data_IF_720789177243
#
_entry.id   IF_720789177243
#
_cell.length_a   1.000
_cell.length_b   1.000
_cell.length_c   1.000
_cell.angle_alpha   90.00
_cell.angle_beta   90.00
_cell.angle_gamma   90.00
#
_symmetry.space_group_name_H-M   'P 1'
#
loop_
_entity.id
_entity.type
_entity.pdbx_description
1 polymer ?
#
# COMPACT_ATOMS: atom_id res chain seq x y z
N UNK A 1 25.92 -19.48 -36.06
CA UNK A 1 26.56 -19.78 -34.78
C UNK A 1 25.51 -19.02 -34.29
N UNK A 2 24.18 -19.69 -33.63
CA UNK A 2 22.90 -18.99 -32.77
C UNK A 2 23.72 -18.76 -31.60
N UNK A 3 24.41 -18.08 -31.32
CA UNK A 3 24.70 -17.91 -29.77
C UNK A 3 22.78 -17.75 -29.39
N UNK A 4 22.66 -18.92 -28.59
CA UNK A 4 21.58 -18.86 -27.77
C UNK A 4 21.34 -17.99 -26.77
N UNK A 5 20.57 -16.71 -26.91
CA UNK A 5 20.74 -16.02 -25.89
C UNK A 5 20.92 -16.72 -24.41
N UNK A 6 21.30 -16.78 -23.80
CA UNK A 6 22.05 -17.82 -22.86
C UNK A 6 20.80 -17.41 -21.73
N UNK A 7 19.65 -18.59 -21.45
CA UNK A 7 18.77 -18.42 -21.12
C UNK A 7 18.85 -18.46 -19.41
N UNK A 8 20.07 -18.38 -18.49
CA UNK A 8 20.68 -18.08 -17.75
C UNK A 8 20.39 -16.62 -17.25
N UNK A 9 20.51 -15.91 -18.41
CA UNK A 9 20.00 -14.22 -17.98
C UNK A 9 18.83 -13.97 -17.71
N UNK A 10 17.75 -14.92 -18.53
CA UNK A 10 16.27 -14.55 -18.30
C UNK A 10 15.75 -15.19 -17.19
N UNK A 11 16.58 -16.48 -16.46
CA UNK A 11 16.18 -16.72 -15.17
C UNK A 11 16.51 -15.92 -14.12
N UNK A 12 17.57 -15.44 -14.12
CA UNK A 12 17.90 -14.11 -13.34
C UNK A 12 17.13 -13.23 -13.17
N UNK A 13 16.75 -12.67 -14.37
CA UNK A 13 16.37 -11.58 -14.23
C UNK A 13 14.76 -11.36 -14.27
N UNK A 14 13.82 -12.83 -14.22
CA UNK A 14 12.98 -13.46 -14.08
C UNK A 14 12.45 -13.57 -12.59
N UNK A 15 13.85 -14.07 -11.76
CA UNK A 15 13.47 -14.17 -9.87
C UNK A 15 14.16 -12.63 -9.55
N UNK A 16 14.63 -11.91 -9.97
CA UNK A 16 14.80 -9.92 -9.38
C UNK A 16 13.21 -9.74 -10.03
N UNK A 17 12.56 -9.78 -11.02
CA UNK A 17 11.73 -9.37 -11.22
C UNK A 17 10.27 -9.36 -10.28
N UNK A 18 9.97 -11.02 -10.19
CA UNK A 18 9.07 -11.61 -9.12
C UNK A 18 9.72 -10.97 -7.75
N UNK A 19 10.61 -11.05 -7.59
CA UNK A 19 10.97 -10.16 -6.23
C UNK A 19 10.76 -8.98 -5.75
N UNK A 20 11.46 -8.17 -7.19
CA UNK A 20 10.71 -7.18 -7.02
C UNK A 20 8.81 -7.08 -6.92
N UNK A 21 8.33 -7.46 -7.69
CA UNK A 21 7.07 -7.75 -7.64
C UNK A 21 6.26 -8.04 -6.39
N UNK A 22 6.85 -8.75 -5.41
CA UNK A 22 6.05 -9.48 -4.30
C UNK A 22 6.63 -7.58 -3.71
N UNK A 23 7.85 -7.11 -3.45
CA UNK A 23 7.85 -6.04 -2.82
C UNK A 23 6.85 -4.98 -3.25
N UNK A 24 6.53 -4.60 -4.20
CA UNK A 24 5.49 -3.98 -4.78
C UNK A 24 4.00 -3.95 -3.83
N UNK A 25 3.67 -5.76 -4.15
CA UNK A 25 2.53 -5.96 -3.74
C UNK A 25 2.17 -5.87 -2.07
N UNK A 26 3.43 -5.68 -1.42
CA UNK A 26 3.59 -5.65 0.11
C UNK A 26 3.39 -4.07 0.42
N UNK A 27 4.14 -3.16 -0.75
CA UNK A 27 3.49 -2.04 -0.38
C UNK A 27 2.11 -1.21 -0.52
N UNK A 28 1.97 -2.24 -2.04
CA UNK A 28 0.31 -1.97 -1.97
C UNK A 28 -0.80 -2.15 -1.39
N UNK A 29 -0.29 -3.01 -0.40
CA UNK A 29 -0.93 -3.60 1.08
C UNK A 29 -0.82 -3.20 1.86
N UNK A 30 0.01 -2.58 2.39
CA UNK A 30 0.08 -1.11 3.58
C UNK A 30 -0.54 -0.26 3.24
N UNK A 31 -0.55 0.41 1.65
CA UNK A 31 -0.84 1.87 1.47
C UNK A 31 -2.88 1.50 1.00
N UNK A 32 -3.19 0.50 0.31
CA UNK A 32 -4.85 0.04 1.32
C UNK A 32 -5.32 -0.43 2.91
N UNK A 33 -4.43 -0.43 3.33
CA UNK A 33 -4.87 -0.30 5.44
C UNK A 33 -4.55 1.18 5.34
N UNK A 34 -3.35 2.03 5.02
CA UNK A 34 -3.48 3.61 5.62
C UNK A 34 -4.80 4.39 5.17
N UNK A 35 -5.23 3.89 3.84
CA UNK A 35 -6.35 4.38 2.90
C UNK A 35 -7.47 4.17 3.55
N UNK A 36 -7.66 2.56 3.87
CA UNK A 36 -9.00 2.25 5.17
C UNK A 36 -9.35 2.83 6.40
N UNK A 37 -8.14 3.03 6.77
CA UNK A 37 -7.53 4.05 7.91
C UNK A 37 -8.44 5.34 7.76
N UNK A 38 -7.80 6.39 6.72
CA UNK A 38 -7.80 7.46 6.65
C UNK A 38 -9.36 7.11 6.06
N UNK A 39 -9.73 6.41 5.45
CA UNK A 39 -11.49 6.72 4.57
C UNK A 39 -12.47 6.67 5.78
N UNK A 40 -11.79 5.71 6.80
CA UNK A 40 -12.84 5.56 7.70
C UNK A 40 -12.99 6.91 8.84
N UNK A 41 -11.65 7.68 9.00
CA UNK A 41 -12.04 8.69 10.03
C UNK A 41 -12.63 10.21 8.93
N UNK A 42 -12.34 10.38 7.58
CA UNK A 42 -13.12 11.17 7.40
C UNK A 42 -14.78 10.83 7.03
N UNK A 43 -15.22 9.24 6.96
CA UNK A 43 -16.71 9.46 6.61
C UNK A 43 -17.20 9.32 8.48
N UNK A 44 -16.28 9.58 9.71
CA UNK A 44 -16.54 9.52 11.36
C UNK A 44 -16.81 11.26 11.33
N UNK A 45 -15.94 11.87 10.60
CA UNK A 45 -15.95 13.33 10.85
C UNK A 45 -17.02 13.90 10.00
N UNK A 46 -17.59 13.46 8.72
CA UNK A 46 -18.53 13.78 7.77
C UNK A 46 -19.99 13.62 8.81
N UNK A 47 -19.92 12.31 9.27
CA UNK A 47 -21.23 11.94 9.27
C UNK A 47 -21.36 12.68 11.28
N UNK A 48 -20.35 13.28 11.52
CA UNK A 48 -20.25 13.78 13.42
C UNK A 48 -20.79 15.19 13.10
N UNK A 49 -22.13 15.73 12.05
CA UNK A 49 -21.87 17.47 12.08
C UNK A 49 -23.09 17.55 13.31
N UNK A 50 -22.43 18.42 14.14
CA UNK A 50 -22.86 19.14 15.49
C UNK A 50 -23.02 18.60 16.81
N UNK A 51 -21.30 17.69 16.58
CA UNK A 51 -20.39 17.04 17.75
C UNK A 51 -19.40 17.98 18.61
N UNK A 52 -19.52 18.21 19.63
CA UNK A 52 -18.15 18.67 20.40
C UNK A 52 -16.97 18.68 20.06
N UNK A 53 -17.03 17.74 19.41
CA UNK A 53 -15.11 17.41 19.43
C UNK A 53 -15.38 16.76 17.63
N UNK A 54 -14.34 16.72 16.75
CA UNK A 54 -14.64 15.97 15.79
C UNK A 54 -13.31 14.63 16.18
N UNK A 55 -13.98 13.18 15.53
CA UNK A 55 -13.52 12.03 15.28
C UNK A 55 -12.11 12.45 15.22
N UNK A 56 -12.41 13.05 14.00
CA UNK A 56 -10.74 12.66 13.08
C UNK A 56 -9.40 13.16 14.35
N UNK A 57 -9.63 14.84 14.62
CA UNK A 57 -8.94 15.14 15.93
C UNK A 57 -8.58 14.05 16.99
N UNK A 58 -9.87 13.77 17.20
CA UNK A 58 -9.71 13.36 18.65
C UNK A 58 -8.86 11.65 18.51
N UNK A 59 -8.76 11.19 17.44
CA UNK A 59 -7.94 10.05 17.02
C UNK A 59 -6.50 10.21 17.00
N UNK A 60 -6.13 11.22 16.34
CA UNK A 60 -4.72 11.95 15.67
C UNK A 60 -3.88 12.18 16.61
N UNK A 61 -4.87 12.62 18.14
CA UNK A 61 -4.18 13.32 19.37
C UNK A 61 -3.57 12.74 20.06
N UNK A 62 -4.28 11.00 19.95
CA UNK A 62 -3.87 9.90 20.80
C UNK A 62 -3.05 9.00 20.15
N UNK A 63 -2.28 9.58 19.49
CA UNK A 63 -1.39 8.46 18.56
C UNK A 63 0.29 9.34 18.59
#
# INVERSE_FOLDING_TARGET
LLTLDDGTHCDDARQLAELKLADVRGKLADLRRIEKVLATLVRDCCASHGTVSCPLISTLQRQ
#
